data_IF_574030414860
#
_entry.id   IF_574030414860
#
_cell.length_a   1.000
_cell.length_b   1.000
_cell.length_c   1.000
_cell.angle_alpha   90.00
_cell.angle_beta   90.00
_cell.angle_gamma   90.00
#
_symmetry.space_group_name_H-M   'P 1'
#
loop_
_entity.id
_entity.type
_entity.pdbx_description
1 polymer ?
#
# COMPACT_ATOMS: atom_id res chain seq x y z
N UNK A 1 -12.17 -5.05 3.80
CA UNK A 1 -11.51 -3.50 3.62
C UNK A 1 -10.06 -3.95 4.62
N UNK A 2 -9.18 -3.67 3.95
CA UNK A 2 -7.73 -3.50 4.37
C UNK A 2 -6.89 -1.72 4.90
N UNK A 3 -6.82 -1.74 6.07
CA UNK A 3 -5.33 -1.12 6.75
C UNK A 3 -4.10 -1.57 6.36
N UNK A 4 -3.54 -0.70 5.40
CA UNK A 4 -1.88 -1.02 5.29
C UNK A 4 -1.00 -0.25 5.38
N UNK A 5 0.41 -0.29 5.96
CA UNK A 5 1.35 0.27 6.30
C UNK A 5 2.77 -0.01 5.52
N UNK A 6 2.99 0.86 4.26
CA UNK A 6 4.53 0.77 4.23
C UNK A 6 5.25 1.95 4.74
N UNK A 7 6.67 1.21 5.19
CA UNK A 7 7.46 2.01 5.40
C UNK A 7 9.06 1.77 4.64
N UNK A 8 9.37 2.97 4.52
CA UNK A 8 11.12 3.06 3.83
C UNK A 8 11.62 2.32 4.66
N UNK A 9 12.55 1.44 3.55
CA UNK A 9 13.97 0.72 3.99
C UNK A 9 14.76 1.37 4.55
N UNK A 10 15.40 1.15 5.57
CA UNK A 10 16.11 1.90 6.55
C UNK A 10 15.41 2.89 7.98
N UNK A 11 14.00 3.11 7.76
CA UNK A 11 13.35 4.11 8.19
C UNK A 11 14.00 5.66 7.69
N UNK A 12 14.02 5.72 6.58
CA UNK A 12 14.87 6.48 5.80
C UNK A 12 13.63 8.07 5.34
N UNK A 13 13.94 8.64 5.65
CA UNK A 13 12.87 9.95 5.92
C UNK A 13 12.69 10.82 4.55
N UNK A 14 12.27 10.01 2.95
CA UNK A 14 12.70 10.77 1.95
C UNK A 14 11.37 10.78 1.32
N UNK A 15 10.10 10.82 2.05
CA UNK A 15 8.58 10.91 1.42
C UNK A 15 7.94 12.18 1.27
N UNK A 16 8.37 12.83 1.70
CA UNK A 16 7.73 14.36 1.76
C UNK A 16 7.84 14.64 0.66
N UNK A 17 9.24 14.72 0.09
CA UNK A 17 9.62 15.40 -1.89
C UNK A 17 9.05 15.14 -2.80
N UNK A 18 8.75 13.26 -2.36
CA UNK A 18 8.07 12.16 -3.24
C UNK A 18 6.26 11.82 -3.37
N UNK A 19 6.12 13.00 -1.86
CA UNK A 19 5.06 12.50 -1.52
C UNK A 19 3.75 12.61 -2.68
N UNK A 20 3.61 13.61 -3.44
CA UNK A 20 2.35 14.07 -4.23
C UNK A 20 2.15 13.12 -5.56
N UNK A 21 3.58 12.97 -5.98
CA UNK A 21 3.83 11.60 -7.00
C UNK A 21 3.60 10.30 -6.60
N UNK A 22 3.72 10.41 -5.47
CA UNK A 22 3.46 8.84 -4.80
C UNK A 22 2.15 8.56 -5.02
N UNK A 23 1.27 9.15 -4.33
CA UNK A 23 0.07 9.28 -4.20
C UNK A 23 -0.45 9.20 -5.58
N UNK A 24 -0.48 9.82 -6.33
CA UNK A 24 -1.05 10.09 -7.83
C UNK A 24 -0.62 8.44 -8.27
N UNK A 25 0.79 7.90 -8.40
CA UNK A 25 1.24 6.69 -8.86
C UNK A 25 0.22 5.14 -8.57
N UNK A 26 0.03 5.52 -6.70
CA UNK A 26 -0.94 4.07 -6.32
C UNK A 26 -2.22 4.62 -6.39
N UNK A 27 -2.58 5.78 -6.98
CA UNK A 27 -3.44 5.31 -7.19
C UNK A 27 -4.20 4.81 -9.06
N UNK A 28 -3.23 5.14 -9.58
CA UNK A 28 -2.99 4.46 -11.17
C UNK A 28 -2.69 3.54 -11.25
N UNK A 29 -1.70 2.78 -10.33
CA UNK A 29 -1.93 1.66 -9.90
C UNK A 29 -3.23 0.89 -9.82
N UNK A 30 -3.95 1.38 -8.51
CA UNK A 30 -4.97 1.05 -7.99
C UNK A 30 -6.12 0.73 -9.19
N UNK A 31 -6.37 1.66 -10.19
CA UNK A 31 -7.41 1.54 -11.48
C UNK A 31 -7.01 0.98 -12.46
N UNK A 32 -6.07 -0.05 -12.08
CA UNK A 32 -5.41 -1.00 -13.43
C UNK A 32 -5.72 -2.67 -12.68
N UNK A 33 -6.17 -2.75 -11.10
CA UNK A 33 -6.00 -3.53 -10.03
C UNK A 33 -7.22 -4.06 -9.67
N UNK A 34 -7.53 -4.94 -9.52
CA UNK A 34 -8.99 -5.62 -8.38
C UNK A 34 -8.83 -5.43 -7.01
N UNK A 35 -8.42 -4.10 -6.75
CA UNK A 35 -8.72 -3.44 -5.35
C UNK A 35 -8.48 -1.62 -5.84
N UNK A 36 -8.96 -1.15 -4.67
CA UNK A 36 -9.07 0.43 -4.82
C UNK A 36 -8.33 0.87 -3.77
N UNK A 37 -7.83 1.93 -3.89
CA UNK A 37 -7.07 2.71 -2.83
C UNK A 37 -8.39 3.88 -2.31
N UNK A 38 -9.04 3.65 -0.83
CA UNK A 38 -10.37 4.83 -0.77
C UNK A 38 -9.62 5.82 0.10
N UNK A 39 -8.11 5.52 0.90
CA UNK A 39 -7.63 6.70 1.17
C UNK A 39 -6.49 6.44 1.27
N UNK A 40 -5.48 7.45 1.34
CA UNK A 40 -3.83 7.49 1.80
C UNK A 40 -3.34 8.47 2.40
N UNK A 41 -2.52 8.43 3.23
CA UNK A 41 -1.71 9.18 3.75
C UNK A 41 -0.50 9.31 4.03
N UNK A 42 0.64 10.20 3.97
CA UNK A 42 2.08 9.88 3.70
C UNK A 42 2.50 11.03 5.33
N UNK A 43 3.40 10.06 5.79
CA UNK A 43 4.53 10.58 7.06
C UNK A 43 5.97 10.97 6.51
N UNK A 44 6.50 10.85 7.51
CA UNK A 44 8.33 11.32 7.40
C UNK A 44 8.32 9.85 6.33
N UNK A 45 8.51 9.04 6.84
CA UNK A 45 9.24 7.34 6.06
C UNK A 45 8.49 6.34 6.09
N UNK A 46 7.37 6.93 5.93
CA UNK A 46 5.72 5.52 6.14
C UNK A 46 4.55 6.10 5.29
N UNK A 47 4.14 5.13 4.81
CA UNK A 47 2.11 5.34 4.12
C UNK A 47 1.39 4.84 4.39
N UNK A 48 0.29 5.08 4.37
CA UNK A 48 -0.76 4.54 5.39
C UNK A 48 -1.93 4.65 4.07
N UNK A 49 -2.58 2.98 3.89
CA UNK A 49 -3.23 2.66 3.20
C UNK A 49 -4.92 2.72 3.51
N UNK A 50 -5.74 3.06 2.80
CA UNK A 50 -7.36 2.69 3.41
C UNK A 50 -7.94 1.51 2.10
N UNK A 51 -7.61 0.07 1.70
CA UNK A 51 -7.99 -0.34 0.63
C UNK A 51 -8.85 -1.27 0.44
N UNK A 52 -10.02 -1.03 -0.47
CA UNK A 52 -11.34 -2.05 -0.39
C UNK A 52 -10.46 -2.86 -1.83
N UNK A 53 -10.82 -4.32 -1.77
CA UNK A 53 -10.43 -5.47 -2.41
C UNK A 53 -11.38 -6.33 -2.52
N UNK A 54 -11.15 -6.68 -3.96
CA UNK A 54 -12.15 -7.85 -4.35
C UNK A 54 -11.70 -8.96 -3.24
N UNK A 55 -12.90 -9.89 -2.75
CA UNK A 55 -12.73 -10.96 -2.00
C UNK A 55 -11.54 -12.39 -2.59
N UNK A 56 -11.12 -12.34 -3.91
CA UNK A 56 -10.47 -13.27 -4.32
C UNK A 56 -8.66 -13.02 -4.37
N UNK A 57 -8.98 -11.42 -3.87
CA UNK A 57 -7.51 -10.56 -4.02
C UNK A 57 -6.69 -10.56 -2.80
N UNK A 58 -5.99 -11.39 -2.46
CA UNK A 58 -4.81 -11.69 -1.18
C UNK A 58 -4.57 -10.20 -0.79
N UNK A 59 -4.15 -9.92 0.54
CA UNK A 59 -3.75 -8.84 0.63
C UNK A 59 -2.55 -8.25 0.29
N UNK A 60 -1.28 -9.63 0.34
CA UNK A 60 0.07 -10.21 -0.21
C UNK A 60 0.04 -10.02 -1.39
N UNK A 61 -0.57 -10.05 -2.24
CA UNK A 61 -0.76 -9.59 -3.91
C UNK A 61 -0.80 -8.21 -4.10
N UNK A 62 -1.74 -7.52 -3.33
CA UNK A 62 -2.08 -6.22 -3.83
C UNK A 62 -0.63 -5.46 -2.56
N UNK A 63 0.27 -5.38 -1.62
CA UNK A 63 1.46 -5.42 -1.07
C UNK A 63 2.22 -5.43 -2.21
N UNK A 64 2.38 -6.66 -2.86
CA UNK A 64 3.40 -7.13 -3.84
C UNK A 64 3.49 -5.61 -5.00
N UNK A 65 1.94 -5.75 -5.43
CA UNK A 65 1.85 -5.26 -7.04
C UNK A 65 2.46 -3.48 -6.47
N UNK A 66 1.62 -2.94 -5.26
CA UNK A 66 2.07 -1.46 -4.73
C UNK A 66 3.40 -1.24 -4.79
N UNK A 67 4.04 -1.93 -3.75
CA UNK A 67 5.44 -1.86 -3.58
C UNK A 67 6.12 -2.13 -4.77
N UNK A 68 6.06 -3.05 -5.97
CA UNK A 68 7.01 -3.31 -6.61
C UNK A 68 6.88 -2.03 -8.09
N UNK A 69 5.62 -2.25 -8.50
CA UNK A 69 5.27 -1.47 -9.62
C UNK A 69 5.84 0.16 -9.24
N UNK A 70 5.78 0.91 -8.02
CA UNK A 70 6.10 2.02 -7.60
C UNK A 70 7.69 2.38 -7.59
N UNK A 71 8.25 1.23 -6.71
CA UNK A 71 9.55 1.41 -6.92
C UNK A 71 10.14 1.27 -8.49
N UNK A 72 9.88 0.43 -9.04
CA UNK A 72 10.13 0.43 -10.27
C UNK A 72 10.30 1.67 -11.37
N UNK A 73 8.44 2.50 -11.17
CA UNK A 73 8.39 3.47 -11.64
C UNK A 73 9.60 4.63 -11.26
N UNK A 74 9.65 4.87 -9.62
CA UNK A 74 10.64 5.93 -8.66
C UNK A 74 12.09 5.39 -9.32
N UNK A 75 12.44 4.36 -9.79
CA UNK A 75 13.85 3.74 -9.87
C UNK A 75 13.99 4.54 -11.58
N UNK A 76 13.07 4.41 -12.77
CA UNK A 76 13.29 4.66 -13.85
C UNK A 76 13.07 6.44 -14.17
N UNK A 77 12.46 7.17 -13.20
CA UNK A 77 12.32 8.24 -13.03
C UNK A 77 13.26 9.40 -11.96
N UNK A 78 13.60 8.94 -11.08
CA UNK A 78 14.78 9.77 -9.98
C UNK A 78 15.82 8.67 -9.82
N UNK A 79 16.29 8.03 -10.33
CA UNK A 79 17.25 6.97 -10.35
C UNK A 79 18.62 7.86 -9.27
N UNK A 80 18.91 9.34 -9.89
CA UNK A 80 19.79 9.96 -8.87
C UNK A 80 19.93 10.62 -7.78
N UNK A 81 18.62 10.76 -7.94
CA UNK A 81 18.31 11.34 -6.47
C UNK A 81 18.02 9.83 -5.59
N UNK A 82 17.77 8.96 -5.87
CA UNK A 82 17.48 7.64 -4.95
C UNK A 82 18.44 6.61 -4.51
N UNK A 83 19.90 7.05 -5.76
CA UNK A 83 20.89 6.78 -5.35
C UNK A 83 22.14 7.12 -3.96
N UNK A 84 21.49 8.40 -3.90
CA UNK A 84 21.79 9.13 -2.32
C UNK A 84 21.60 8.78 -1.04
N UNK A 85 20.46 7.76 -1.39
CA UNK A 85 19.98 7.12 -0.05
C UNK A 85 19.99 5.47 0.14
N UNK A 86 19.99 5.08 -1.21
CA UNK A 86 20.25 4.01 -1.47
C UNK A 86 21.25 3.02 -2.33
N UNK A 87 22.18 3.64 -2.63
CA UNK A 87 23.49 3.49 -3.35
C UNK A 87 23.33 2.92 -4.21
N UNK A 88 22.10 2.62 -5.14
CA UNK A 88 22.05 1.75 -6.22
C UNK A 88 21.49 1.17 -6.03
N UNK A 89 20.93 0.54 -4.53
CA UNK A 89 20.03 -0.87 -4.61
C UNK A 89 18.38 -0.40 -5.02
N UNK A 90 17.91 -0.76 -6.03
CA UNK A 90 16.64 -0.62 -6.28
C UNK A 90 15.32 -0.96 -5.49
N UNK A 91 15.29 -0.11 -4.24
CA UNK A 91 14.38 -0.32 -2.98
C UNK A 91 13.79 0.88 -2.83
N UNK A 92 12.94 0.79 -2.07
CA UNK A 92 12.20 1.85 -1.52
C UNK A 92 11.51 1.58 -0.50
N UNK A 93 11.08 0.19 -0.26
CA UNK A 93 10.40 -0.30 0.84
C UNK A 93 10.65 -1.15 1.71
N UNK A 94 10.74 -1.49 2.95
CA UNK A 94 11.34 -2.39 4.25
C UNK A 94 10.85 -3.36 3.34
N UNK A 95 10.75 -4.68 3.44
CA UNK A 95 10.48 -6.23 3.15
C UNK A 95 9.45 -6.41 4.02
N UNK A 96 8.91 -5.88 4.86
CA UNK A 96 8.12 -6.40 6.03
C UNK A 96 6.65 -4.81 5.95
N UNK A 97 5.34 -5.19 6.06
CA UNK A 97 4.66 -4.11 5.50
C UNK A 97 3.75 -4.51 7.06
N UNK A 98 2.74 -3.68 7.75
CA UNK A 98 1.40 -3.63 8.25
C UNK A 98 0.03 -3.71 7.59
N UNK A 99 -0.95 -5.16 8.48
CA UNK A 99 -1.84 -5.09 7.56
C UNK A 99 -2.72 -5.79 8.75
N UNK A 100 -4.26 -4.89 8.51
CA UNK A 100 -5.46 -5.50 9.32
C UNK A 100 -6.37 -5.59 8.58
N UNK A 101 -7.72 -6.36 8.74
CA UNK A 101 -8.48 -5.86 8.29
C UNK A 101 -9.46 -5.02 8.95
N UNK A 102 -10.24 -4.43 8.32
CA UNK A 102 -11.58 -3.42 8.81
C UNK A 102 -12.49 -4.10 9.25
N UNK A 103 -12.80 -3.92 10.10
CA UNK A 103 -14.27 -4.61 10.24
C UNK A 103 -15.62 -4.37 10.38
N UNK A 104 -16.20 -3.93 9.37
CA UNK A 104 -17.52 -3.21 10.30
C UNK A 104 -18.79 -4.17 10.40
N UNK A 105 -18.57 -5.26 10.28
CA UNK A 105 -19.73 -6.16 10.79
C UNK A 105 -19.76 -6.94 12.52
N UNK A 106 -20.90 -6.44 13.24
CA UNK A 106 -20.78 -6.95 14.66
C UNK A 106 -21.22 -7.98 14.67
N UNK A 107 -20.70 -8.72 16.22
CA UNK A 107 -21.42 -9.95 15.82
C UNK A 107 -22.51 -10.72 15.50
N UNK A 108 -23.12 -9.50 16.09
CA UNK A 108 -24.51 -10.02 15.83
C UNK A 108 -25.23 -9.59 14.27
N UNK A 109 -24.59 -9.35 13.65
CA UNK A 109 -24.83 -9.21 12.49
C UNK A 109 -24.52 -10.56 11.55
N UNK A 110 -23.12 -10.61 12.12
CA UNK A 110 -22.51 -11.82 11.62
C UNK A 110 -23.30 -13.32 12.08
N UNK A 111 -23.52 -13.32 13.47
CA UNK A 111 -24.63 -14.29 13.38
C UNK A 111 -25.65 -14.32 12.97
N UNK A 112 -26.63 -13.65 12.60
CA UNK A 112 -27.53 -13.43 11.97
C UNK A 112 -27.60 -13.85 10.48
N UNK A 113 -26.62 -13.22 9.82
CA UNK A 113 -26.21 -14.00 8.52
C UNK A 113 -26.17 -15.28 8.30
N UNK A 114 -25.20 -15.93 9.60
CA UNK A 114 -25.27 -17.05 9.48
C UNK A 114 -26.16 -18.67 9.45
N UNK A 115 -26.95 -17.47 10.50
CA UNK A 115 -28.35 -18.27 10.73
C UNK A 115 -29.31 -18.30 9.67
N UNK A 116 -29.65 -17.55 8.47
CA UNK A 116 -29.69 -17.29 7.88
C UNK A 116 -29.60 -17.60 6.67
N UNK A 117 -28.42 -18.33 6.03
CA UNK A 117 -27.67 -18.83 4.61
C UNK A 117 -28.16 -20.02 4.40
N UNK A 118 -29.02 -20.62 5.44
CA UNK A 118 -29.43 -21.88 5.15
C UNK A 118 -30.87 -22.45 4.36
#
# INVERSE_FOLDING_TARGET
MYHVIFVCKYQKVILEPISEELKQIMIDISKESNFEILEMETDKDHIHFLIKSEPKVSVLSIVRKLKQEYTNRLWKTQKEYMKKYYWGENTLWSDGYFASTIGNISKEAAEYYIRNQG
#
